data_IF_464976868356
#
_entry.id   IF_464976868356
#
_cell.length_a   1.000
_cell.length_b   1.000
_cell.length_c   1.000
_cell.angle_alpha   90.00
_cell.angle_beta   90.00
_cell.angle_gamma   90.00
#
_symmetry.space_group_name_H-M   'P 1'
#
loop_
_entity.id
_entity.type
_entity.pdbx_description
1 polymer ?
#
# COMPACT_ATOMS: atom_id res chain seq x y z
N UNK A 1 -33.75 25.16 4.32
CA UNK A 1 -32.09 24.43 4.46
C UNK A 1 -31.14 25.44 5.01
N UNK A 2 -30.21 24.20 5.98
CA UNK A 2 -29.19 24.80 6.76
C UNK A 2 -28.87 26.34 6.42
N UNK A 3 -28.60 27.43 7.45
CA UNK A 3 -27.38 28.22 7.20
C UNK A 3 -26.05 28.26 7.22
N UNK A 4 -25.26 27.45 7.38
CA UNK A 4 -24.28 26.83 6.95
C UNK A 4 -24.03 26.42 5.46
N UNK A 5 -25.50 25.74 5.13
CA UNK A 5 -25.07 25.08 3.41
C UNK A 5 -24.85 26.66 2.21
N UNK A 6 -25.54 27.80 2.88
CA UNK A 6 -25.63 29.01 2.22
C UNK A 6 -24.07 29.52 1.96
N UNK A 7 -23.53 29.96 3.82
CA UNK A 7 -22.28 30.04 3.78
C UNK A 7 -21.34 29.97 2.78
N UNK A 8 -21.71 28.23 3.26
CA UNK A 8 -20.43 27.64 2.29
C UNK A 8 -20.38 27.67 0.84
N UNK A 9 -21.73 27.46 0.17
CA UNK A 9 -21.55 28.00 -1.50
C UNK A 9 -21.07 29.30 -1.56
N UNK A 10 -21.58 30.38 -1.00
CA UNK A 10 -20.93 31.58 -1.28
C UNK A 10 -19.36 31.85 -1.19
N UNK A 11 -18.87 31.06 -0.06
CA UNK A 11 -17.73 30.54 0.64
C UNK A 11 -16.75 30.39 -0.73
N UNK A 12 -17.43 28.80 -1.01
CA UNK A 12 -16.84 28.06 -2.57
C UNK A 12 -15.94 27.07 -1.59
N UNK A 13 -16.54 26.38 -0.31
CA UNK A 13 -15.88 25.94 0.36
C UNK A 13 -16.51 24.23 0.50
N UNK A 14 -16.10 23.49 0.05
CA UNK A 14 -16.61 21.87 0.01
C UNK A 14 -15.53 20.66 0.86
N UNK A 15 -16.34 19.24 0.85
CA UNK A 15 -15.84 18.58 1.61
C UNK A 15 -14.84 17.83 0.74
N UNK A 16 -13.51 17.93 0.47
CA UNK A 16 -12.60 17.09 -0.25
C UNK A 16 -12.03 16.12 0.48
N UNK A 17 -11.55 15.01 -0.12
CA UNK A 17 -10.44 13.87 0.36
C UNK A 17 -9.54 14.26 -0.75
N UNK A 18 -8.33 14.12 -0.26
CA UNK A 18 -6.56 13.93 -1.16
C UNK A 18 -6.54 12.68 -1.74
N UNK A 19 -6.55 13.05 -2.83
CA UNK A 19 -5.73 11.67 -3.68
C UNK A 19 -4.42 11.98 -3.96
N UNK A 20 -3.96 10.75 -4.35
CA UNK A 20 -2.19 10.59 -4.52
C UNK A 20 -2.66 9.61 -5.81
N UNK A 21 -2.10 10.34 -7.01
CA UNK A 21 -1.46 9.23 -8.22
C UNK A 21 -0.23 8.59 -8.31
N UNK A 22 0.14 7.60 -8.94
CA UNK A 22 0.94 7.04 -8.82
C UNK A 22 0.99 6.52 -10.65
N UNK A 23 1.83 6.85 -11.07
CA UNK A 23 1.79 6.33 -12.64
C UNK A 23 3.52 6.34 -12.87
N UNK A 24 3.46 5.11 -13.86
CA UNK A 24 4.75 4.20 -14.28
C UNK A 24 5.17 4.98 -15.23
N UNK A 25 6.79 5.15 -15.65
CA UNK A 25 6.92 5.64 -17.17
C UNK A 25 7.38 4.13 -17.69
N UNK A 26 7.16 2.77 -17.06
CA UNK A 26 7.71 1.65 -17.76
C UNK A 26 6.36 1.71 -19.35
N UNK A 27 7.55 1.67 -20.37
CA UNK A 27 6.99 1.06 -21.42
C UNK A 27 6.14 -0.50 -21.31
N UNK A 28 6.52 -1.11 -21.02
CA UNK A 28 6.29 -2.37 -20.28
C UNK A 28 4.99 -2.66 -19.35
N UNK A 29 4.38 -1.86 -19.05
CA UNK A 29 3.43 -1.65 -17.64
C UNK A 29 1.94 -2.38 -18.15
N UNK A 30 1.52 -2.74 -18.76
CA UNK A 30 0.19 -3.12 -19.39
C UNK A 30 1.11 -4.62 -19.75
N UNK A 31 1.75 -5.23 -20.31
CA UNK A 31 2.38 -6.57 -20.57
C UNK A 31 2.73 -7.01 -18.93
N UNK A 32 3.49 -6.18 -18.11
CA UNK A 32 3.58 -6.80 -16.72
C UNK A 32 1.91 -7.04 -15.95
N UNK A 33 1.70 -6.00 -15.72
CA UNK A 33 0.54 -5.93 -15.33
C UNK A 33 -0.58 -6.73 -15.68
N UNK A 34 -0.61 -7.72 -17.01
CA UNK A 34 -1.79 -8.84 -17.41
C UNK A 34 -0.58 -10.13 -17.03
N UNK A 35 0.61 -10.50 -16.62
CA UNK A 35 1.14 -11.31 -16.74
C UNK A 35 1.28 -11.71 -14.83
N UNK A 36 1.13 -10.44 -14.00
CA UNK A 36 0.73 -11.35 -13.04
C UNK A 36 -0.69 -11.90 -12.47
N UNK A 37 -1.41 -11.68 -12.83
CA UNK A 37 -2.94 -12.17 -12.53
C UNK A 37 -2.71 -13.78 -13.15
N UNK A 38 -2.17 -13.47 -14.26
CA UNK A 38 -2.08 -14.92 -14.99
C UNK A 38 -1.09 -15.88 -14.78
N UNK A 39 -0.15 -15.62 -13.26
CA UNK A 39 0.19 -16.51 -12.59
C UNK A 39 -0.37 -17.26 -11.32
N UNK A 40 -1.32 -16.43 -11.12
CA UNK A 40 -2.55 -16.59 -10.00
C UNK A 40 -3.04 -17.79 -10.64
N UNK A 41 -3.80 -17.70 -11.40
CA UNK A 41 -4.46 -18.70 -12.46
C UNK A 41 -4.02 -20.02 -13.06
N UNK A 42 -2.59 -20.36 -13.14
CA UNK A 42 -1.45 -20.62 -13.78
C UNK A 42 -0.44 -20.75 -13.48
N UNK A 43 0.07 -21.35 -11.55
CA UNK A 43 1.12 -21.84 -11.60
C UNK A 43 1.95 -22.62 -12.39
N UNK A 44 3.35 -21.80 -12.76
CA UNK A 44 4.29 -22.78 -13.35
C UNK A 44 4.14 -23.96 -12.87
N UNK A 45 4.45 -25.24 -13.52
CA UNK A 45 4.74 -26.93 -13.25
C UNK A 45 5.62 -27.00 -12.53
N UNK A 46 5.21 -27.70 -11.36
CA UNK A 46 6.37 -27.68 -9.98
C UNK A 46 6.71 -26.69 -9.23
N UNK A 47 6.15 -25.56 -9.48
CA UNK A 47 6.85 -24.04 -8.74
C UNK A 47 5.12 -23.83 -7.96
N UNK A 48 5.04 -22.74 -7.16
CA UNK A 48 4.53 -22.04 -6.04
C UNK A 48 4.69 -20.77 -6.55
N UNK A 49 3.22 -20.00 -6.49
CA UNK A 49 2.88 -18.58 -6.44
C UNK A 49 3.34 -17.89 -5.01
N UNK A 50 3.98 -17.32 -4.66
CA UNK A 50 4.35 -16.51 -3.59
C UNK A 50 4.80 -15.22 -3.83
N UNK A 51 3.13 -14.51 -3.26
CA UNK A 51 3.49 -12.58 -3.30
C UNK A 51 4.04 -12.40 -2.18
N UNK A 52 4.70 -11.38 -2.10
CA UNK A 52 5.68 -11.22 -0.96
C UNK A 52 5.75 -9.60 -1.36
N UNK A 53 5.21 -8.75 -0.19
CA UNK A 53 5.02 -7.51 -0.19
C UNK A 53 5.61 -6.70 1.21
N UNK A 54 6.45 -5.52 1.48
CA UNK A 54 6.73 -4.82 2.53
C UNK A 54 5.99 -3.90 2.64
N UNK A 55 5.42 -3.88 4.14
CA UNK A 55 4.49 -2.86 4.41
C UNK A 55 5.22 -1.92 5.88
N UNK A 56 5.90 -0.59 5.14
CA UNK A 56 6.36 0.24 5.84
C UNK A 56 6.21 1.64 5.23
N UNK A 57 6.45 2.79 5.83
CA UNK A 57 7.19 2.54 7.53
C UNK A 57 5.03 3.14 8.26
N UNK A 58 5.27 2.02 9.10
CA UNK A 58 4.09 1.93 9.83
C UNK A 58 4.12 2.89 11.11
N UNK A 59 3.41 3.78 10.72
CA UNK A 59 3.54 4.96 12.24
C UNK A 59 2.49 5.61 12.53
N UNK A 60 2.29 6.20 13.83
CA UNK A 60 1.04 7.23 14.28
C UNK A 60 0.50 8.69 13.20
N UNK A 61 1.90 8.45 12.39
CA UNK A 61 1.14 9.87 11.49
C UNK A 61 -0.08 9.99 11.17
N UNK A 62 -0.96 11.80 11.43
CA UNK A 62 -1.90 11.78 10.72
C UNK A 62 -2.30 11.64 9.21
N UNK A 63 -3.36 10.46 9.36
CA UNK A 63 -4.05 9.83 8.26
C UNK A 63 -4.34 11.14 7.06
N UNK A 64 -5.10 10.47 6.22
CA UNK A 64 -5.85 11.22 5.20
C UNK A 64 -7.18 11.32 6.22
N UNK A 65 -6.90 12.46 6.30
CA UNK A 65 -8.45 13.52 6.76
C UNK A 65 -9.48 13.88 5.84
N UNK A 66 -10.86 13.60 5.68
CA UNK A 66 -11.27 14.69 5.00
C UNK A 66 -11.59 16.01 5.93
N UNK A 67 -11.72 17.58 5.25
CA UNK A 67 -11.63 18.56 5.65
C UNK A 67 -12.70 19.73 4.63
N UNK A 68 -13.06 20.50 5.53
CA UNK A 68 -14.12 21.69 4.74
C UNK A 68 -12.94 22.58 4.46
N UNK A 69 -12.46 23.00 2.93
CA UNK A 69 -11.21 23.53 2.55
C UNK A 69 -11.95 24.20 1.19
N UNK A 70 -11.66 26.09 1.24
CA UNK A 70 -11.73 27.22 0.13
C UNK A 70 -11.54 25.92 -1.30
N UNK A 71 -12.34 25.96 -1.98
CA UNK A 71 -11.66 25.33 -3.77
C UNK A 71 -10.40 26.02 -4.14
N UNK A 72 -9.56 25.19 -4.74
CA UNK A 72 -8.25 25.35 -5.15
C UNK A 72 -6.89 25.21 -3.64
N UNK A 73 -7.53 25.14 -2.89
CA UNK A 73 -6.80 25.68 -1.47
C UNK A 73 -6.74 24.59 -0.70
N UNK A 74 -6.49 22.70 -1.16
CA UNK A 74 -6.30 22.03 -0.62
C UNK A 74 -5.43 21.72 0.71
N UNK A 75 -5.70 21.07 1.63
CA UNK A 75 -4.91 21.17 2.38
C UNK A 75 -3.55 20.20 2.11
N UNK A 76 -2.39 20.75 2.23
CA UNK A 76 -1.33 19.71 1.65
C UNK A 76 -0.53 18.99 3.14
N UNK A 77 0.04 18.00 3.53
CA UNK A 77 0.55 17.37 4.01
C UNK A 77 1.99 17.69 3.83
N UNK A 78 2.67 18.01 4.76
CA UNK A 78 4.34 18.30 3.75
C UNK A 78 4.61 16.32 3.70
N UNK A 79 5.55 15.66 2.79
CA UNK A 79 5.99 14.38 2.53
C UNK A 79 6.90 14.43 3.68
N UNK A 80 6.91 13.39 4.07
CA UNK A 80 7.81 13.26 5.68
C UNK A 80 8.84 12.21 4.77
N UNK A 81 9.51 12.34 3.65
CA UNK A 81 10.43 11.58 3.26
C UNK A 81 11.51 10.70 3.54
N UNK A 82 11.97 11.53 5.03
CA UNK A 82 13.02 10.79 5.71
C UNK A 82 12.31 10.68 7.19
N UNK A 83 12.34 9.40 7.41
CA UNK A 83 11.57 8.91 8.69
C UNK A 83 12.59 8.09 9.59
N UNK A 84 13.12 9.12 10.67
CA UNK A 84 14.80 8.25 11.67
C UNK A 84 14.45 7.45 12.77
N UNK A 85 12.89 7.19 13.43
CA UNK A 85 12.61 7.22 14.59
C UNK A 85 11.07 6.39 14.39
N UNK A 86 10.66 5.34 15.43
CA UNK A 86 8.74 5.51 15.75
C UNK A 86 8.32 4.56 14.09
N UNK A 87 9.03 4.18 13.48
CA UNK A 87 8.64 3.40 11.85
C UNK A 87 9.26 1.56 12.49
N UNK A 88 7.98 1.48 11.98
CA UNK A 88 8.25 -0.36 11.95
C UNK A 88 8.07 -1.43 10.44
N UNK A 89 8.78 -1.71 10.03
CA UNK A 89 7.94 -2.61 8.85
C UNK A 89 7.64 -3.69 8.57
N UNK A 90 6.52 -4.09 8.33
CA UNK A 90 5.57 -5.46 8.14
C UNK A 90 6.37 -6.18 6.76
N UNK A 91 6.78 -7.42 7.11
CA UNK A 91 7.27 -8.68 5.80
C UNK A 91 6.30 -9.39 5.79
N UNK A 92 5.32 -9.51 4.35
CA UNK A 92 4.56 -10.33 4.60
C UNK A 92 4.64 -10.88 3.05
N UNK A 93 4.50 -12.97 3.45
CA UNK A 93 4.18 -13.32 1.98
C UNK A 93 2.68 -14.62 1.82
N UNK A 94 2.14 -14.27 0.89
CA UNK A 94 1.21 -15.06 0.71
C UNK A 94 1.47 -15.93 0.08
N UNK A 95 1.17 -17.06 0.12
CA UNK A 95 0.95 -18.64 -0.71
C UNK A 95 -0.48 -18.41 -1.30
N UNK A 96 -0.03 -18.40 -2.45
CA UNK A 96 -1.24 -18.47 -3.58
C UNK A 96 -1.84 -19.59 -4.23
N UNK A 97 -1.06 -20.78 -3.73
CA UNK A 97 -1.79 -22.31 -3.67
C UNK A 97 -2.70 -22.33 -2.34
N UNK A 98 -1.80 -22.22 -1.21
CA UNK A 98 -2.46 -22.65 -0.68
C UNK A 98 -3.04 -21.59 0.57
N UNK A 99 -3.60 -20.26 0.44
CA UNK A 99 -3.80 -19.42 0.84
C UNK A 99 -3.47 -18.76 2.44
N UNK A 100 -2.02 -19.23 2.52
CA UNK A 100 -1.39 -19.13 3.71
C UNK A 100 -0.60 -17.71 3.53
N UNK A 101 -0.93 -17.02 4.78
CA UNK A 101 -0.51 -15.93 5.40
C UNK A 101 0.91 -15.54 6.27
N UNK A 102 2.05 -15.67 5.73
CA UNK A 102 3.25 -15.29 7.06
C UNK A 102 3.60 -13.93 7.06
N UNK A 103 3.46 -13.66 8.04
CA UNK A 103 3.82 -12.06 8.84
C UNK A 103 5.39 -12.32 9.51
N UNK A 104 6.26 -11.50 8.97
CA UNK A 104 6.92 -11.16 10.40
C UNK A 104 7.26 -9.98 10.49
N UNK A 105 7.18 -9.19 11.69
CA UNK A 105 7.51 -7.22 12.29
C UNK A 105 8.93 -7.83 11.33
N UNK A 106 9.57 -6.62 10.56
CA UNK A 106 11.15 -6.43 10.14
C UNK A 106 11.39 -5.16 10.39
N UNK A 107 12.96 -4.82 10.62
CA UNK A 107 13.50 -3.47 10.58
C UNK A 107 13.25 -3.46 8.76
N UNK A 108 13.48 -3.73 7.74
CA UNK A 108 13.44 -3.22 7.01
C UNK A 108 13.30 -4.72 5.79
N UNK A 109 13.02 -4.34 4.07
CA UNK A 109 12.90 -5.68 3.63
C UNK A 109 14.30 -6.39 3.25
N UNK A 110 14.90 -7.44 3.64
CA UNK A 110 15.54 -7.97 3.39
C UNK A 110 15.66 -9.73 2.58
N UNK A 111 16.81 -10.25 1.72
CA UNK A 111 16.39 -10.98 1.20
C UNK A 111 16.59 -12.67 2.24
N UNK A 112 17.96 -12.10 3.26
CA UNK A 112 17.46 -13.33 4.47
C UNK A 112 16.12 -13.53 5.09
N UNK A 113 15.65 -12.36 5.35
CA UNK A 113 14.16 -12.65 5.91
C UNK A 113 13.07 -13.11 5.34
N UNK A 114 13.02 -12.71 3.45
CA UNK A 114 12.54 -13.74 2.93
C UNK A 114 12.49 -14.92 2.66
N UNK A 115 14.13 -15.57 2.89
CA UNK A 115 14.58 -16.47 2.63
C UNK A 115 14.15 -17.08 4.12
N UNK A 116 14.15 -16.88 5.28
CA UNK A 116 13.65 -17.62 6.70
C UNK A 116 12.10 -17.32 6.44
N UNK A 117 11.35 -16.30 5.98
CA UNK A 117 9.87 -16.61 6.07
C UNK A 117 9.47 -18.19 4.78
N UNK A 118 10.32 -17.79 3.28
CA UNK A 118 10.21 -19.32 2.62
C UNK A 118 10.81 -20.22 3.40
N UNK A 119 11.62 -20.34 4.19
CA UNK A 119 11.56 -21.96 4.65
C UNK A 119 10.83 -22.43 5.87
N UNK A 120 10.35 -21.39 6.70
CA UNK A 120 9.27 -21.17 7.74
C UNK A 120 7.99 -21.69 6.49
N UNK A 121 7.30 -21.55 6.02
CA UNK A 121 6.15 -22.19 4.86
C UNK A 121 6.51 -23.53 4.08
N UNK A 122 8.01 -23.89 4.29
CA UNK A 122 7.83 -25.23 3.67
C UNK A 122 7.84 -26.65 4.63
N UNK A 123 7.75 -26.70 6.14
CA UNK A 123 7.64 -27.23 6.77
C UNK A 123 6.33 -27.56 7.25
N UNK A 124 5.23 -27.59 6.81
CA UNK A 124 4.14 -27.97 7.38
C UNK A 124 3.31 -29.31 6.27
N UNK A 125 3.35 -30.16 6.83
CA UNK A 125 2.48 -30.67 5.69
C UNK A 125 1.12 -30.78 5.65
#
# INVERSE_FOLDING_TARGET
MSAMNVIHRSGKISWRARTTWKASTDPNLIVRMHRVPALYDTAPAGGRVICVDEFGPLDLQPRKARARRPEGKPHRLRATRNRWGGVTHMLAALDGTDHRTHEEPSGRFSFNALRGMLRAGRGRP
#
